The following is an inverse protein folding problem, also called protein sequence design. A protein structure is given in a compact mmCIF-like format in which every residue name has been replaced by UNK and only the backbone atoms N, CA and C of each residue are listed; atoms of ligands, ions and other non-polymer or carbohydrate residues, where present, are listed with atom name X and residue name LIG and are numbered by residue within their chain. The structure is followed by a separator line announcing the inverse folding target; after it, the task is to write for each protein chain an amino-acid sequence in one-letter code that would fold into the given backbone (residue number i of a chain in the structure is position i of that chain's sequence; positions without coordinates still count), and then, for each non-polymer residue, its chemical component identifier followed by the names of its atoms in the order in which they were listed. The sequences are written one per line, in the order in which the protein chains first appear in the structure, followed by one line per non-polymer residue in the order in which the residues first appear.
data_IF_779289038830
#
_entry.id   IF_779289038830
#
_cell.length_a   1.000
_cell.length_b   1.000
_cell.length_c   1.000
_cell.angle_alpha   90.00
_cell.angle_beta   90.00
_cell.angle_gamma   90.00
#
_symmetry.space_group_name_H-M   'P 1'
#
loop_
_entity.id
_entity.type
_entity.pdbx_description
1 polymer ?
#
# COMPACT_ATOMS: atom_id res chain seq x y z
N UNK A 1 -12.15 48.52 -6.09
CA UNK A 1 -13.09 47.75 -6.32
C UNK A 1 -12.64 46.43 -5.36
N UNK A 2 -11.58 46.34 -3.91
CA UNK A 2 -11.61 45.30 -3.47
C UNK A 2 -12.45 44.10 -3.38
N UNK A 3 -12.37 42.88 -3.69
CA UNK A 3 -13.38 42.14 -3.28
C UNK A 3 -12.11 41.18 -1.96
N UNK A 4 -12.23 41.60 -1.10
CA UNK A 4 -12.29 41.01 0.45
C UNK A 4 -12.42 39.60 0.11
N UNK A 5 -11.39 38.27 0.51
CA UNK A 5 -11.62 37.33 0.30
C UNK A 5 -12.68 36.68 1.40
N UNK A 6 -13.45 35.75 1.40
CA UNK A 6 -14.50 35.25 2.06
C UNK A 6 -13.28 34.06 3.33
N UNK A 7 -13.98 34.22 4.26
CA UNK A 7 -12.93 33.55 5.55
C UNK A 7 -13.07 32.01 4.88
N UNK A 8 -12.23 30.92 4.83
CA UNK A 8 -12.92 29.62 4.78
C UNK A 8 -13.00 29.28 6.20
N UNK A 9 -14.52 28.10 5.91
CA UNK A 9 -15.14 27.83 6.78
C UNK A 9 -14.13 26.76 7.55
N UNK A 10 -14.21 26.62 8.78
CA UNK A 10 -12.80 25.85 9.68
C UNK A 10 -13.63 24.68 9.71
N UNK A 11 -12.35 23.45 9.14
CA UNK A 11 -12.67 22.77 8.47
C UNK A 11 -13.48 21.02 9.70
N UNK A 12 -14.34 20.29 9.56
CA UNK A 12 -15.09 19.54 9.80
C UNK A 12 -14.38 18.46 10.86
N UNK A 13 -12.93 18.54 10.65
CA UNK A 13 -12.40 17.70 11.91
C UNK A 13 -12.67 17.98 13.01
N UNK A 14 -12.42 19.52 13.71
CA UNK A 14 -12.35 19.89 14.44
C UNK A 14 -13.46 20.14 15.59
N UNK A 15 -14.53 20.09 14.63
CA UNK A 15 -16.20 20.11 14.99
C UNK A 15 -16.49 18.70 15.92
N UNK A 16 -15.94 17.63 14.78
CA UNK A 16 -16.44 16.30 15.39
C UNK A 16 -15.30 15.75 16.46
N UNK A 17 -13.82 16.18 16.74
CA UNK A 17 -13.14 15.78 17.51
C UNK A 17 -13.44 16.61 19.21
N UNK A 18 -14.23 17.83 18.79
CA UNK A 18 -14.49 18.58 19.89
C UNK A 18 -16.17 18.02 20.42
N UNK A 19 -16.89 17.35 19.63
CA UNK A 19 -17.87 16.48 19.97
C UNK A 19 -17.55 15.28 20.49
N UNK A 20 -16.59 14.72 19.74
CA UNK A 20 -15.70 13.35 20.78
C UNK A 20 -15.31 13.65 22.55
N UNK A 21 -14.38 14.49 22.14
CA UNK A 21 -13.99 14.91 23.14
C UNK A 21 -15.13 15.37 24.37
N UNK A 22 -16.14 15.98 24.12
CA UNK A 22 -17.26 16.39 25.07
C UNK A 22 -18.09 14.62 25.56
N UNK A 23 -17.90 14.01 24.44
CA UNK A 23 -18.74 12.26 25.07
C UNK A 23 -17.77 12.12 25.74
N UNK A 24 -16.52 12.27 25.70
CA UNK A 24 -15.57 11.45 26.85
C UNK A 24 -15.58 11.99 27.75
N UNK A 25 -15.38 12.87 27.97
CA UNK A 25 -15.58 13.92 29.34
C UNK A 25 -17.23 13.39 29.97
N UNK A 26 -18.16 13.45 29.30
CA UNK A 26 -19.37 13.16 30.30
C UNK A 26 -19.08 11.57 30.35
N UNK A 27 -18.46 10.77 29.51
CA UNK A 27 -18.35 9.14 30.13
C UNK A 27 -17.79 9.29 31.21
N UNK A 28 -16.65 9.37 31.44
CA UNK A 28 -15.78 10.31 32.38
C UNK A 28 -16.22 10.42 33.52
N UNK A 29 -17.13 11.33 33.42
CA UNK A 29 -17.86 12.11 34.62
C UNK A 29 -19.10 11.67 35.40
N UNK A 30 -19.35 10.27 34.51
CA UNK A 30 -20.43 9.71 34.75
C UNK A 30 -19.88 8.31 35.82
N UNK A 31 -18.81 7.91 35.18
CA UNK A 31 -17.99 6.35 35.80
C UNK A 31 -17.42 7.09 36.79
N UNK A 32 -17.29 7.82 37.09
CA UNK A 32 -16.75 8.49 38.43
C UNK A 32 -17.18 9.03 39.44
N UNK A 33 -18.59 9.72 39.00
CA UNK A 33 -19.94 9.90 40.15
C UNK A 33 -20.36 8.22 40.22
N UNK A 34 -20.46 7.62 39.58
CA UNK A 34 -20.92 6.22 39.91
C UNK A 34 -20.27 5.18 40.96
N UNK A 35 -18.66 5.53 40.54
CA UNK A 35 -17.82 4.81 41.94
C UNK A 35 -18.04 5.86 43.07
N UNK A 36 -18.03 7.18 42.96
CA UNK A 36 -17.90 7.88 44.39
C UNK A 36 -19.16 7.48 44.91
N UNK A 37 -20.65 6.82 43.97
CA UNK A 37 -21.32 7.14 44.58
C UNK A 37 -21.96 5.43 45.38
N UNK A 38 -21.13 4.30 44.93
CA UNK A 38 -20.93 3.05 45.14
C UNK A 38 -19.70 3.41 46.68
N UNK A 39 -18.80 4.11 46.99
CA UNK A 39 -17.89 4.42 47.70
C UNK A 39 -19.22 5.03 49.28
N UNK A 40 -19.66 6.04 48.49
CA UNK A 40 -20.86 6.58 49.48
C UNK A 40 -21.49 5.67 50.18
N UNK A 41 -22.65 4.55 49.31
CA UNK A 41 -23.15 3.76 49.60
C UNK A 41 -22.67 2.68 50.59
N UNK A 42 -21.22 1.91 50.14
CA UNK A 42 -20.38 1.40 51.36
C UNK A 42 -20.08 2.34 52.81
N UNK A 43 -19.46 3.12 52.51
CA UNK A 43 -19.53 4.11 53.94
C UNK A 43 -20.80 4.41 54.50
N UNK A 44 -21.69 4.88 53.91
CA UNK A 44 -23.42 5.28 54.92
C UNK A 44 -23.45 3.85 55.15
N UNK A 45 -23.73 2.45 54.39
CA UNK A 45 -24.05 1.03 54.92
C UNK A 45 -23.76 0.12 56.03
N UNK A 46 -22.34 0.75 56.06
CA UNK A 46 -21.48 0.37 56.81
C UNK A 46 -21.23 0.66 58.67
N UNK A 47 -22.00 2.30 58.09
CA UNK A 47 -21.87 2.99 59.26
C UNK A 47 -22.84 2.77 59.91
N UNK A 48 -24.31 2.35 59.42
CA UNK A 48 -25.34 2.03 60.16
C UNK A 48 -25.61 0.36 60.35
N UNK A 49 -24.85 -0.50 59.76
CA UNK A 49 -24.98 -1.90 59.96
C UNK A 49 -25.06 -2.34 61.24
N UNK A 50 -24.74 -1.67 62.51
CA UNK A 50 -25.04 -2.04 63.91
C UNK A 50 -26.58 -1.59 64.05
N UNK A 51 -27.24 -0.72 63.35
CA UNK A 51 -28.43 -0.63 63.90
C UNK A 51 -29.68 -1.94 62.87
N UNK A 52 -28.89 -1.50 61.17
CA UNK A 52 -29.43 -2.15 60.91
C UNK A 52 -28.93 -3.77 59.97
N UNK A 53 -28.60 -4.69 60.63
CA UNK A 53 -28.08 -5.80 60.38
C UNK A 53 -28.17 -6.17 58.49
N UNK A 54 -29.29 -6.04 58.05
CA UNK A 54 -29.17 -6.31 56.54
C UNK A 54 -28.70 -5.10 55.66
N UNK A 55 -27.81 -4.22 56.46
CA UNK A 55 -26.94 -3.20 55.55
C UNK A 55 -25.91 -4.11 55.28
N UNK A 56 -25.63 -4.75 56.09
CA UNK A 56 -24.14 -5.75 55.70
C UNK A 56 -24.26 -5.78 54.26
N UNK A 57 -25.41 -6.97 53.51
CA UNK A 57 -25.35 -7.21 52.09
C UNK A 57 -25.28 -6.21 51.32
N UNK A 58 -25.83 -4.96 51.77
CA UNK A 58 -25.65 -3.64 50.38
C UNK A 58 -24.17 -3.02 50.77
N UNK A 59 -23.52 -3.53 52.21
CA UNK A 59 -22.02 -2.85 52.35
C UNK A 59 -21.41 -3.65 51.34
N UNK A 60 -21.06 -5.01 51.61
CA UNK A 60 -20.73 -6.33 50.61
C UNK A 60 -20.49 -6.07 49.06
N UNK A 61 -22.14 -5.95 49.41
CA UNK A 61 -22.34 -5.65 47.27
C UNK A 61 -21.37 -3.99 46.50
N UNK A 62 -21.79 -3.05 47.61
CA UNK A 62 -20.65 -1.65 47.51
C UNK A 62 -19.43 -1.96 47.63
N UNK A 63 -18.61 -2.84 48.02
CA UNK A 63 -17.42 -3.14 48.64
C UNK A 63 -16.56 -3.45 47.29
N UNK A 64 -17.47 -4.58 46.71
CA UNK A 64 -16.79 -5.38 45.95
C UNK A 64 -16.98 -4.71 44.67
N UNK A 65 -18.46 -3.19 44.52
CA UNK A 65 -18.17 -2.19 43.06
C UNK A 65 -17.32 -1.69 43.52
N UNK A 66 -16.70 -1.16 44.26
CA UNK A 66 -15.85 -0.33 44.70
C UNK A 66 -14.34 -0.66 44.56
N UNK A 67 -14.34 -1.99 44.72
CA UNK A 67 -12.79 -2.42 44.23
C UNK A 67 -12.90 -2.73 43.10
N UNK A 68 -13.56 -3.59 42.23
CA UNK A 68 -13.72 -3.49 40.90
C UNK A 68 -13.52 -2.69 39.81
N UNK A 69 -14.26 -1.39 40.43
CA UNK A 69 -13.70 -0.22 40.06
C UNK A 69 -12.51 0.50 39.63
N UNK A 70 -11.91 0.29 40.98
CA UNK A 70 -10.50 0.46 40.95
C UNK A 70 -9.68 -0.11 40.57
N UNK A 71 -9.90 -1.43 40.44
CA UNK A 71 -9.03 -2.02 39.51
C UNK A 71 -8.78 -2.61 38.06
N UNK A 72 -10.68 -1.74 37.28
CA UNK A 72 -10.22 -1.79 36.48
C UNK A 72 -9.62 -0.26 35.82
N UNK A 73 -9.81 0.44 36.81
CA UNK A 73 -9.21 1.72 36.48
C UNK A 73 -8.17 1.46 36.64
N UNK A 74 -6.90 0.82 37.54
CA UNK A 74 -5.52 0.47 37.47
C UNK A 74 -5.51 -0.54 36.41
N UNK A 75 -6.24 -1.36 35.96
CA UNK A 75 -5.65 -2.31 34.53
C UNK A 75 -5.55 -1.42 33.15
N UNK A 76 -6.66 -0.55 32.95
CA UNK A 76 -6.58 0.19 31.83
C UNK A 76 -5.04 1.09 32.57
N UNK A 77 -5.22 1.89 33.18
CA UNK A 77 -3.53 3.15 33.80
C UNK A 77 -2.78 2.00 33.38
N UNK A 78 -2.35 1.40 34.29
CA UNK A 78 -1.45 -0.11 33.83
C UNK A 78 -0.77 -0.63 32.09
N UNK A 79 -1.94 -0.77 31.63
CA UNK A 79 -1.83 -1.02 29.80
C UNK A 79 -0.98 0.16 29.27
N UNK A 80 -1.54 1.47 29.70
CA UNK A 80 -0.70 2.59 28.80
C UNK A 80 0.02 3.50 29.46
N UNK A 81 0.38 3.50 30.65
CA UNK A 81 1.03 4.35 31.71
C UNK A 81 1.55 4.00 32.66
N UNK A 82 2.57 4.56 33.83
CA UNK A 82 2.63 4.21 35.06
C UNK A 82 1.51 4.87 35.75
N UNK A 83 0.89 4.02 36.74
CA UNK A 83 -0.15 4.32 37.42
C UNK A 83 0.46 5.61 38.87
N UNK A 84 -0.41 7.01 39.17
CA UNK A 84 0.23 7.31 40.18
C UNK A 84 1.95 7.77 39.80
N UNK A 85 2.61 7.73 38.41
CA UNK A 85 4.01 8.03 37.79
C UNK A 85 5.04 7.24 38.79
N UNK A 86 4.80 5.89 39.53
CA UNK A 86 5.40 5.59 40.57
C UNK A 86 5.90 3.88 39.23
N UNK A 87 7.58 3.88 39.59
CA UNK A 87 8.19 2.70 38.66
C UNK A 87 7.54 1.55 39.58
N UNK A 88 6.58 1.53 39.06
CA UNK A 88 6.34 -0.16 39.38
C UNK A 88 6.35 -1.06 38.24
N UNK A 89 6.68 -1.98 38.75
CA UNK A 89 7.53 -3.23 37.55
C UNK A 89 6.28 -3.63 37.06
N UNK A 90 6.44 -4.12 35.80
CA UNK A 90 5.36 -4.77 34.66
C UNK A 90 3.85 -4.13 34.87
N UNK A 91 4.45 -2.61 34.57
CA UNK A 91 3.24 -1.19 34.35
C UNK A 91 3.61 -0.70 33.31
N UNK A 92 2.39 0.00 32.24
CA UNK A 92 2.87 0.94 31.04
C UNK A 92 3.39 -0.61 30.08
N UNK A 93 2.69 -1.61 29.65
CA UNK A 93 3.25 -2.74 29.25
C UNK A 93 3.16 -2.75 28.00
N UNK A 94 2.22 -1.29 26.87
CA UNK A 94 2.63 -1.07 25.37
C UNK A 94 3.40 -0.29 25.43
N UNK A 95 3.47 1.13 26.10
CA UNK A 95 5.25 1.58 25.98
C UNK A 95 6.46 0.67 26.22
N UNK A 96 6.12 -0.59 27.09
CA UNK A 96 7.36 -1.08 27.22
C UNK A 96 8.01 -2.18 26.14
N UNK A 97 6.66 -2.75 25.12
CA UNK A 97 6.75 -4.01 24.41
C UNK A 97 6.51 -2.91 22.87
N UNK A 98 6.73 -1.49 22.94
CA UNK A 98 6.10 -1.07 21.86
C UNK A 98 6.65 -1.73 20.62
N UNK A 99 8.37 -2.52 20.39
CA UNK A 99 9.14 -2.42 19.62
C UNK A 99 9.00 -3.64 19.47
N UNK A 100 8.29 -4.62 20.27
CA UNK A 100 7.80 -6.20 20.18
C UNK A 100 7.01 -6.04 19.55
N UNK A 101 5.51 -5.52 19.39
CA UNK A 101 4.14 -5.10 18.94
C UNK A 101 4.44 -5.12 17.55
N UNK A 102 5.22 -3.70 17.29
CA UNK A 102 5.59 -3.29 16.17
C UNK A 102 6.09 -4.13 15.02
N UNK A 103 6.87 -5.03 15.68
CA UNK A 103 7.51 -6.48 14.94
C UNK A 103 6.62 -7.50 14.49
N UNK A 104 5.79 -7.87 15.09
CA UNK A 104 4.61 -9.05 15.20
C UNK A 104 3.34 -8.33 14.41
N UNK A 105 3.29 -6.61 14.15
CA UNK A 105 2.64 -6.31 13.25
C UNK A 105 2.69 -6.33 12.02
N UNK A 106 4.31 -6.19 11.71
CA UNK A 106 4.97 -6.15 10.83
C UNK A 106 4.91 -7.39 9.83
N UNK A 107 5.24 -8.45 10.70
CA UNK A 107 4.94 -9.80 10.29
C UNK A 107 3.94 -10.22 9.97
N UNK A 108 2.72 -9.72 10.52
CA UNK A 108 1.44 -10.06 10.75
C UNK A 108 1.02 -9.64 8.88
N UNK A 109 1.47 -8.27 8.94
CA UNK A 109 1.02 -7.55 7.64
C UNK A 109 2.00 -8.14 6.41
N UNK A 110 3.10 -8.71 6.78
CA UNK A 110 3.87 -9.35 5.53
C UNK A 110 3.32 -10.51 5.27
N UNK A 111 2.89 -11.72 6.18
CA UNK A 111 1.80 -12.68 5.91
C UNK A 111 1.02 -13.15 5.37
N UNK A 112 0.29 -11.87 5.78
CA UNK A 112 -1.27 -11.52 5.28
C UNK A 112 -2.16 -10.76 4.59
N UNK A 113 -1.02 -9.67 4.31
CA UNK A 113 -1.12 -8.74 3.19
C UNK A 113 0.14 -9.13 2.26
N UNK A 114 0.84 -8.88 2.24
CA UNK A 114 2.05 -8.89 1.55
C UNK A 114 2.24 -10.58 0.90
N UNK A 115 1.74 -11.49 1.20
CA UNK A 115 2.06 -12.83 0.58
C UNK A 115 1.97 -13.08 -0.83
N UNK A 116 2.84 -13.28 -1.64
CA UNK A 116 2.78 -13.84 -2.83
C UNK A 116 1.31 -14.14 -3.49
N UNK A 117 0.74 -15.20 -2.89
CA UNK A 117 -0.89 -15.48 -3.22
C UNK A 117 -1.70 -14.31 -3.33
N UNK A 118 -2.04 -13.75 -2.20
CA UNK A 118 -3.00 -12.33 -1.75
C UNK A 118 -2.74 -11.13 -3.11
N UNK A 119 -1.31 -11.27 -3.11
CA UNK A 119 -1.01 -10.26 -3.80
C UNK A 119 -1.14 -10.32 -5.47
N UNK A 120 -0.98 -11.80 -5.73
CA UNK A 120 -0.99 -12.00 -7.40
C UNK A 120 -2.77 -11.91 -7.38
N UNK A 121 -3.85 -12.30 -6.17
CA UNK A 121 -5.55 -12.46 -6.66
C UNK A 121 -5.24 -11.03 -6.77
N UNK A 122 -5.01 -10.07 -6.11
CA UNK A 122 -5.57 -8.82 -6.08
C UNK A 122 -4.81 -8.13 -7.16
N UNK A 123 -3.68 -8.19 -8.08
CA UNK A 123 -2.87 -7.72 -9.15
C UNK A 123 -3.90 -8.38 -10.49
N UNK A 124 -4.40 -9.77 -10.08
CA UNK A 124 -5.35 -10.48 -11.35
C UNK A 124 -6.62 -10.03 -11.66
N UNK A 125 -6.97 -9.15 -10.36
CA UNK A 125 -8.15 -8.11 -10.88
C UNK A 125 -7.73 -6.63 -11.49
N UNK A 126 -6.44 -6.09 -11.46
CA UNK A 126 -6.52 -5.04 -12.27
C UNK A 126 -5.81 -5.47 -13.61
N UNK A 127 -6.83 -4.84 -14.28
CA UNK A 127 -6.58 -4.78 -16.13
C UNK A 127 -5.20 -3.66 -16.69
N UNK A 128 -4.42 -3.90 -16.11
CA UNK A 128 -2.50 -3.49 -16.38
C UNK A 128 -3.27 -2.79 -18.47
N UNK A 129 -3.37 -4.06 -18.89
CA UNK A 129 -3.77 -3.33 -20.48
C UNK A 129 -4.24 -2.21 -20.74
N UNK A 130 -5.54 -1.83 -20.07
CA UNK A 130 -6.08 -0.97 -20.16
C UNK A 130 -5.64 0.02 -19.37
N UNK A 131 -4.85 -0.16 -18.03
CA UNK A 131 -4.53 0.92 -17.49
C UNK A 131 -3.23 1.75 -18.40
N UNK A 132 -2.23 0.84 -19.03
CA UNK A 132 -1.76 1.55 -20.00
C UNK A 132 -2.05 1.92 -21.13
N UNK A 133 -3.17 1.15 -21.67
CA UNK A 133 -3.56 2.31 -23.16
C UNK A 133 -4.48 3.20 -22.50
N UNK A 134 -5.17 3.54 -21.28
CA UNK A 134 -5.65 4.92 -20.94
C UNK A 134 -3.85 5.81 -20.38
N UNK A 135 -3.60 5.39 -19.95
CA UNK A 135 -2.07 6.10 -20.10
C UNK A 135 -1.79 6.37 -21.35
N UNK A 136 -1.50 5.77 -22.34
CA UNK A 136 -1.35 6.65 -23.68
C UNK A 136 -1.82 7.17 -24.70
N UNK A 137 -3.34 6.47 -23.92
CA UNK A 137 -4.40 7.40 -25.20
C UNK A 137 -4.08 9.49 -24.28
N UNK A 138 -3.50 9.71 -23.25
CA UNK A 138 -3.53 10.91 -23.35
C UNK A 138 -2.21 11.42 -24.01
N UNK A 139 -2.18 12.11 -25.16
CA UNK A 139 -1.08 12.51 -26.05
C UNK A 139 -0.33 13.21 -25.44
N UNK A 140 -0.12 13.88 -24.28
CA UNK A 140 1.38 14.48 -23.64
C UNK A 140 2.13 13.51 -23.14
N UNK A 141 1.07 12.32 -22.92
CA UNK A 141 2.17 11.40 -22.01
C UNK A 141 2.89 10.41 -23.08
N UNK A 142 1.80 9.92 -24.37
CA UNK A 142 2.72 9.62 -25.13
C UNK A 142 3.66 10.05 -26.04
N UNK A 143 3.50 11.29 -26.28
CA UNK A 143 4.82 12.26 -26.52
C UNK A 143 6.00 12.35 -25.91
N UNK A 144 5.52 12.65 -24.63
CA UNK A 144 6.67 12.13 -23.48
C UNK A 144 7.69 11.19 -23.64
N UNK A 145 6.97 9.93 -23.86
CA UNK A 145 7.74 8.59 -24.01
C UNK A 145 8.19 8.17 -25.36
N UNK A 146 7.55 8.88 -26.52
CA UNK A 146 8.31 9.23 -28.19
C UNK A 146 9.50 9.90 -28.01
N UNK A 147 9.28 10.92 -27.30
CA UNK A 147 10.61 11.41 -27.33
C UNK A 147 11.80 10.90 -26.83
N UNK A 148 11.29 10.21 -25.81
CA UNK A 148 12.33 9.61 -24.58
C UNK A 148 12.88 8.18 -25.63
N UNK A 149 12.20 7.71 -26.05
CA UNK A 149 12.44 6.60 -26.68
C UNK A 149 12.95 7.24 -28.43
N UNK A 150 13.01 8.09 -28.67
CA UNK A 150 13.59 8.93 -29.80
C UNK A 150 15.12 9.73 -28.97
N UNK A 151 15.15 9.86 -27.80
CA UNK A 151 16.75 10.42 -27.32
C UNK A 151 17.38 8.72 -27.25
N UNK A 152 16.97 7.91 -26.72
CA UNK A 152 17.39 6.36 -26.33
C UNK A 152 18.29 5.92 -27.65
N UNK A 153 17.21 5.61 -28.36
CA UNK A 153 17.82 4.55 -29.29
C UNK A 153 19.63 5.10 -30.14
N UNK A 154 19.59 6.55 -30.47
CA UNK A 154 20.84 6.43 -30.74
C UNK A 154 22.09 6.04 -29.71
N UNK A 155 21.84 6.50 -28.16
CA UNK A 155 22.62 6.17 -27.13
C UNK A 155 22.78 4.71 -27.32
N UNK A 156 21.82 4.36 -27.59
CA UNK A 156 22.18 2.47 -27.47
C UNK A 156 22.75 2.04 -28.97
N UNK A 157 22.49 2.55 -30.08
CA UNK A 157 22.88 2.00 -31.03
C UNK A 157 24.59 2.29 -30.95
N UNK A 158 25.22 4.62 -30.38
CA UNK A 158 26.37 3.86 -30.45
C UNK A 158 27.26 3.30 -29.42
N UNK A 159 26.41 2.85 -27.89
CA UNK A 159 26.88 1.84 -26.82
C UNK A 159 27.24 0.54 -27.89
N UNK A 160 26.33 0.32 -28.47
CA UNK A 160 26.52 -0.86 -29.54
C UNK A 160 27.42 -1.49 -30.21
N UNK A 161 28.16 -0.07 -30.92
CA UNK A 161 28.84 0.46 -32.17
C UNK A 161 30.48 0.68 -31.33
N UNK A 162 30.05 1.60 -30.31
CA UNK A 162 31.12 1.31 -29.54
C UNK A 162 31.97 -0.32 -28.56
N UNK A 163 30.93 -0.54 -28.09
CA UNK A 163 31.28 -2.25 -27.73
C UNK A 163 32.09 -3.00 -28.35
N UNK A 164 32.09 -2.48 -29.21
CA UNK A 164 32.71 -3.95 -30.12
C UNK A 164 31.05 -5.14 -30.64
N UNK A 165 30.60 -5.29 -30.50
CA UNK A 165 28.98 -5.92 -30.55
C UNK A 165 28.98 -5.74 -32.06
N UNK A 166 29.15 -5.56 -32.66
CA UNK A 166 28.88 -5.19 -34.04
C UNK A 166 29.64 -6.40 -34.90
N UNK A 167 31.20 -6.68 -34.73
CA UNK A 167 31.16 -8.06 -35.00
C UNK A 167 30.46 -9.61 -34.56
N UNK A 168 29.84 -9.69 -33.33
CA UNK A 168 29.28 -10.65 -33.25
C UNK A 168 27.86 -10.59 -33.52
N UNK A 169 27.02 -9.58 -33.69
CA UNK A 169 25.58 -9.04 -33.96
C UNK A 169 25.79 -9.64 -35.68
N UNK A 170 26.88 -8.93 -36.38
CA UNK A 170 27.26 -8.96 -38.28
C UNK A 170 27.09 -10.55 -37.95
N UNK A 171 27.91 -11.40 -37.27
CA UNK A 171 27.85 -12.39 -37.85
C UNK A 171 26.82 -13.52 -37.58
N UNK A 172 25.97 -13.03 -35.85
CA UNK A 172 24.82 -14.40 -35.83
C UNK A 172 23.87 -13.83 -37.07
N UNK A 173 23.91 -12.52 -37.64
CA UNK A 173 22.65 -12.13 -38.65
C UNK A 173 22.51 -12.80 -39.58
N UNK A 174 23.90 -12.91 -40.12
CA UNK A 174 24.52 -13.40 -40.98
C UNK A 174 24.35 -15.35 -40.99
N UNK A 175 24.78 -15.61 -39.65
CA UNK A 175 24.71 -17.17 -40.02
C UNK A 175 22.97 -17.29 -39.79
N UNK A 176 21.94 -16.70 -39.27
CA UNK A 176 20.85 -16.76 -39.20
C UNK A 176 20.03 -16.44 -40.80
N UNK A 177 20.39 -15.47 -41.61
CA UNK A 177 20.21 -14.53 -42.86
C UNK A 177 20.76 -15.74 -44.17
N UNK A 178 21.71 -16.51 -43.72
CA UNK A 178 22.00 -17.69 -44.42
C UNK A 178 20.98 -19.25 -44.62
N UNK A 179 20.34 -18.32 -43.58
CA UNK A 179 19.39 -19.93 -43.67
C UNK A 179 17.72 -19.45 -43.92
N UNK A 180 17.54 -18.32 -44.00
CA UNK A 180 16.35 -17.80 -44.62
C UNK A 180 16.51 -17.51 -46.08
N UNK A 181 15.75 -18.10 -46.76
CA UNK A 181 15.73 -17.51 -48.33
C UNK A 181 15.12 -16.25 -48.66
N UNK A 182 16.47 -15.20 -48.88
CA UNK A 182 16.28 -13.45 -48.88
C UNK A 182 15.17 -12.94 -49.68
N UNK A 183 15.13 -14.56 -50.64
CA UNK A 183 14.47 -13.95 -51.76
C UNK A 183 12.86 -13.74 -51.76
N UNK A 184 12.44 -14.77 -51.28
CA UNK A 184 10.74 -14.80 -50.91
C UNK A 184 10.29 -13.60 -49.45
N UNK A 185 11.21 -13.81 -49.10
CA UNK A 185 11.10 -12.34 -48.10
C UNK A 185 10.65 -10.98 -48.33
N UNK A 186 12.00 -10.57 -49.76
CA UNK A 186 11.89 -9.45 -50.44
C UNK A 186 10.81 -9.66 -51.22
N UNK A 187 10.39 -10.59 -51.72
CA UNK A 187 9.05 -10.51 -52.67
C UNK A 187 7.77 -10.05 -52.10
N UNK A 188 8.01 -11.17 -50.33
CA UNK A 188 6.75 -10.56 -49.42
C UNK A 188 6.39 -9.37 -49.04
N UNK A 189 8.11 -8.55 -48.55
CA UNK A 189 8.31 -7.41 -48.32
C UNK A 189 7.50 -6.31 -49.20
N UNK A 190 7.86 -6.54 -50.60
CA UNK A 190 7.70 -5.58 -51.89
C UNK A 190 6.43 -5.51 -52.26
N UNK A 191 5.66 -6.90 -52.15
CA UNK A 191 4.14 -6.96 -52.75
C UNK A 191 3.61 -6.14 -51.13
N UNK A 192 4.01 -6.51 -50.17
CA UNK A 192 3.00 -6.27 -49.03
C UNK A 192 3.30 -4.50 -48.98
N UNK A 193 4.40 -3.66 -49.64
CA UNK A 193 4.21 -2.18 -49.87
C UNK A 193 3.56 -1.81 -51.01
N UNK A 194 3.20 -2.85 -51.66
CA UNK A 194 2.56 -2.51 -52.89
C UNK A 194 1.01 -2.96 -52.80
N UNK A 195 0.69 -3.36 -51.89
CA UNK A 195 -0.78 -3.92 -51.93
C UNK A 195 -1.29 -3.43 -50.42
N UNK A 196 -2.48 -2.58 -50.85
CA UNK A 196 -3.20 -1.66 -49.91
C UNK A 196 -4.16 -2.19 -48.57
N UNK A 197 -4.13 -3.41 -47.99
CA UNK A 197 -4.81 -3.82 -46.99
C UNK A 197 -3.75 -5.02 -46.11
N UNK A 198 -2.75 -5.18 -46.38
CA UNK A 198 -1.93 -6.22 -45.31
C UNK A 198 -0.91 -5.58 -44.55
N UNK A 199 -1.01 -4.34 -43.54
CA UNK A 199 -0.75 -3.87 -42.89
C UNK A 199 -0.87 -4.62 -41.47
N UNK A 200 -2.63 -4.92 -41.24
CA UNK A 200 -3.10 -5.37 -40.17
C UNK A 200 -2.48 -6.80 -40.25
N UNK A 201 -2.22 -7.44 -41.81
CA UNK A 201 -1.94 -8.69 -41.32
C UNK A 201 -0.29 -9.07 -40.39
N UNK A 202 0.88 -8.11 -40.86
CA UNK A 202 1.88 -8.08 -40.56
C UNK A 202 1.60 -7.74 -38.46
N UNK A 203 0.73 -6.67 -38.43
CA UNK A 203 0.17 -6.17 -37.03
C UNK A 203 -0.01 -7.46 -36.48
N UNK A 204 -0.91 -8.44 -37.04
CA UNK A 204 -1.62 -9.70 -36.50
C UNK A 204 -0.55 -10.50 -36.36
N UNK A 205 0.39 -10.96 -37.26
CA UNK A 205 1.32 -11.75 -36.80
C UNK A 205 2.71 -11.47 -35.97
N UNK A 206 2.74 -10.02 -36.16
CA UNK A 206 3.39 -9.47 -34.84
C UNK A 206 2.74 -9.94 -33.42
N UNK A 207 1.40 -9.24 -33.40
CA UNK A 207 0.76 -9.90 -32.06
C UNK A 207 0.60 -11.71 -31.76
N UNK A 208 0.62 -12.01 -32.83
CA UNK A 208 0.65 -13.52 -32.44
C UNK A 208 2.16 -14.50 -32.09
N UNK A 209 3.27 -13.51 -32.71
CA UNK A 209 4.56 -14.10 -32.08
C UNK A 209 4.71 -13.52 -30.46
N UNK A 210 4.47 -12.39 -30.28
CA UNK A 210 4.12 -11.72 -29.08
C UNK A 210 3.27 -12.70 -28.08
N UNK A 211 2.35 -12.86 -28.41
CA UNK A 211 0.97 -13.86 -28.03
C UNK A 211 2.02 -15.11 -27.56
N UNK A 212 2.52 -15.78 -28.36
CA UNK A 212 3.49 -17.21 -28.00
C UNK A 212 4.40 -16.68 -27.17
N UNK A 213 5.33 -15.39 -27.41
CA UNK A 213 6.79 -15.27 -26.23
C UNK A 213 6.22 -15.23 -25.25
N UNK A 214 4.78 -14.60 -24.61
CA UNK A 214 4.36 -14.16 -23.25
C UNK A 214 3.71 -15.52 -22.95
N UNK A 215 2.75 -16.99 -23.47
CA UNK A 215 2.69 -17.50 -22.94
C UNK A 215 3.75 -18.73 -23.19
N UNK A 216 4.99 -18.63 -23.20
CA UNK A 216 6.13 -19.52 -23.10
C UNK A 216 6.65 -19.05 -21.48
N UNK A 217 6.05 -19.99 -20.50
CA UNK A 217 6.56 -19.89 -19.16
C UNK A 217 7.98 -19.79 -18.74
N UNK A 218 9.27 -20.44 -19.63
CA UNK A 218 10.20 -20.48 -19.42
C UNK A 218 10.86 -18.94 -20.28
N UNK A 219 10.20 -18.19 -21.26
CA UNK A 219 10.91 -17.34 -21.97
C UNK A 219 10.39 -16.08 -20.96
N UNK A 220 9.31 -16.13 -19.96
CA UNK A 220 8.91 -15.68 -19.03
C UNK A 220 10.07 -15.60 -17.90
N UNK A 221 10.08 -16.64 -17.46
CA UNK A 221 11.06 -17.09 -16.39
C UNK A 221 12.35 -15.60 -16.15
N UNK A 222 13.15 -16.96 -17.55
CA UNK A 222 14.69 -15.67 -17.90
C UNK A 222 14.24 -14.69 -18.24
N UNK A 223 12.84 -13.51 -18.68
CA UNK A 223 12.94 -12.49 -18.71
C UNK A 223 12.81 -11.89 -17.50
N UNK A 224 12.34 -12.31 -16.07
CA UNK A 224 11.86 -11.74 -15.26
C UNK A 224 13.29 -11.61 -14.21
N UNK A 225 14.20 -12.96 -14.29
CA UNK A 225 15.06 -12.89 -13.83
C UNK A 225 16.67 -11.56 -14.16
N UNK A 226 16.30 -11.53 -15.47
CA UNK A 226 17.24 -10.31 -16.26
C UNK A 226 16.48 -8.93 -15.67
N UNK A 227 15.17 -9.11 -15.55
CA UNK A 227 14.46 -7.80 -15.62
C UNK A 227 14.55 -7.18 -13.94
N UNK A 228 14.54 -8.78 -13.13
CA UNK A 228 15.43 -8.36 -11.64
C UNK A 228 16.69 -7.76 -11.81
N UNK A 229 17.72 -8.34 -12.28
CA UNK A 229 19.23 -7.99 -12.15
C UNK A 229 19.16 -5.85 -12.85
N UNK A 230 18.16 -5.45 -13.63
CA UNK A 230 17.93 -4.38 -14.36
C UNK A 230 17.19 -3.35 -13.95
N UNK A 231 16.33 -3.89 -13.11
CA UNK A 231 15.55 -3.15 -11.96
C UNK A 231 15.85 -2.03 -11.52
N UNK A 232 16.94 -2.26 -10.94
CA UNK A 232 17.42 -0.97 -10.00
C UNK A 232 17.71 0.49 -11.31
N UNK A 233 18.20 0.03 -12.45
CA UNK A 233 18.65 0.70 -13.38
C UNK A 233 17.45 1.51 -13.90
N UNK A 234 16.35 0.73 -14.30
CA UNK A 234 15.22 1.00 -15.21
C UNK A 234 14.45 1.89 -13.76
N UNK A 235 14.32 1.88 -12.53
CA UNK A 235 13.41 2.99 -12.09
C UNK A 235 14.15 4.26 -11.78
N UNK A 236 15.38 3.93 -11.26
CA UNK A 236 16.61 5.16 -11.50
C UNK A 236 16.16 5.92 -12.35
N UNK A 237 15.79 5.77 -13.78
CA UNK A 237 15.85 6.29 -15.33
C UNK A 237 14.26 6.83 -15.08
N UNK A 238 13.21 5.95 -15.22
CA UNK A 238 11.85 6.61 -15.37
C UNK A 238 11.12 7.36 -14.31
N UNK A 239 11.86 7.32 -13.46
CA UNK A 239 11.14 8.38 -12.41
C UNK A 239 9.06 7.31 -12.36
N UNK A 240 8.99 6.06 -12.42
CA UNK A 240 7.76 5.74 -12.38
C UNK A 240 7.43 5.33 -11.10
N UNK A 241 8.30 5.51 -10.19
CA UNK A 241 8.08 5.48 -8.54
C UNK A 241 7.27 6.37 -8.16
N UNK A 242 7.11 7.42 -8.74
CA UNK A 242 6.53 8.62 -8.16
C UNK A 242 4.86 8.35 -8.68
N UNK A 243 4.92 8.36 -9.65
CA UNK A 243 3.46 8.14 -10.65
C UNK A 243 2.20 6.78 -9.90
N UNK A 244 3.26 5.91 -9.82
CA UNK A 244 2.77 4.42 -9.14
C UNK A 244 1.87 4.45 -7.95
N UNK A 245 3.05 5.39 -7.10
CA UNK A 245 2.93 5.25 -5.65
C UNK A 245 1.81 6.02 -5.44
N UNK A 246 1.77 7.05 -6.36
CA UNK A 246 0.33 8.26 -5.82
C UNK A 246 -0.98 7.92 -6.69
N UNK A 247 -1.07 6.54 -7.65
CA UNK A 247 -2.03 6.09 -8.08
C UNK A 247 -2.34 4.75 -6.79
N UNK A 248 -1.60 4.30 -6.77
CA UNK A 248 -1.93 2.99 -5.56
C UNK A 248 -2.42 3.67 -4.52
N UNK A 249 -1.77 4.97 -3.84
CA UNK A 249 -2.24 5.31 -2.62
C UNK A 249 -3.85 6.20 -3.05
N UNK A 250 -3.89 6.80 -4.25
CA UNK A 250 -5.27 7.14 -4.66
C UNK A 250 -6.64 5.43 -4.88
N UNK A 251 -5.77 4.84 -5.09
CA UNK A 251 -6.88 3.44 -4.51
C UNK A 251 -7.25 2.81 -3.43
N UNK A 252 -6.22 3.11 -2.83
CA UNK A 252 -6.26 2.43 -1.76
C UNK A 252 -7.28 3.24 -0.36
N UNK A 253 -7.41 4.77 -0.52
CA UNK A 253 -8.62 5.49 -0.03
C UNK A 253 -10.11 4.86 -0.27
#
# INVERSE_FOLDING_TARGET
MSQSASPLAPVRFDAEADAKLSALRRTKFLAAAALALCVLVFALAKSFERTYPWLGFVAAFAEAATIGGLADWYAVVALFRRPLGLPIPHTAIIPENQNRIADNLGRFIEVNFLAPEPVREKLAEVDFSALVADWLADTERAAGLSRFVVRLVPQTLAAVEQSGLRGFVTSRMLEQIEKVPLAPLAAELLSALTDDRRHQKLFDEFTKVIGRFLNDEQALATMREKIREELPSLFNLFRADAYLLKKIVASAG
#
